data_IF_403420505983
#
_entry.id   IF_403420505983
#
_cell.length_a   1.000
_cell.length_b   1.000
_cell.length_c   1.000
_cell.angle_alpha   90.00
_cell.angle_beta   90.00
_cell.angle_gamma   90.00
#
_symmetry.space_group_name_H-M   'P 1'
#
loop_
_entity.id
_entity.type
_entity.pdbx_description
1 polymer ?
#
# COMPACT_ATOMS: atom_id res chain seq x y z
N UNK A 1 -2.78 -2.10 -9.51
CA UNK A 1 -3.37 -1.84 -8.29
C UNK A 1 -2.89 -2.08 -6.83
N UNK A 2 -2.07 -1.22 -5.95
CA UNK A 2 -1.69 -1.60 -4.85
C UNK A 2 -2.00 -0.07 -3.85
N UNK A 3 -2.27 -0.96 -2.50
CA UNK A 3 -2.29 0.37 -0.93
C UNK A 3 -1.13 0.04 -0.34
N UNK A 4 0.02 0.84 -0.61
CA UNK A 4 1.21 0.97 0.38
C UNK A 4 0.63 1.67 1.76
N UNK A 5 0.67 0.90 2.81
CA UNK A 5 0.56 1.25 3.74
C UNK A 5 1.74 0.71 5.31
N UNK A 6 2.55 1.07 5.03
CA UNK A 6 4.04 0.81 5.62
C UNK A 6 3.98 1.15 7.12
N UNK A 7 2.86 1.79 7.50
CA UNK A 7 2.47 2.07 9.21
C UNK A 7 0.87 2.05 9.13
N UNK A 8 0.29 1.22 10.49
CA UNK A 8 -1.04 1.51 10.42
C UNK A 8 -1.75 2.97 11.00
N UNK A 9 -0.55 3.87 10.93
CA UNK A 9 -1.16 5.36 10.80
C UNK A 9 -0.86 5.64 9.75
N UNK A 10 -2.30 6.79 9.15
CA UNK A 10 -2.01 7.07 7.41
C UNK A 10 -1.35 7.81 7.34
N UNK A 11 -0.62 8.75 7.84
CA UNK A 11 0.25 10.49 8.41
C UNK A 11 1.38 9.85 7.53
N UNK A 12 1.74 8.89 8.54
CA UNK A 12 2.99 8.51 8.75
C UNK A 12 3.45 7.27 7.43
N UNK A 13 2.37 6.62 6.85
CA UNK A 13 2.31 5.86 5.65
C UNK A 13 2.49 7.03 4.45
N UNK A 14 1.68 7.80 4.20
CA UNK A 14 1.56 8.85 3.05
C UNK A 14 3.06 9.68 3.36
N UNK A 15 3.67 10.18 4.55
CA UNK A 15 4.93 10.36 4.43
C UNK A 15 5.99 9.71 4.25
N UNK A 16 6.19 8.75 4.39
CA UNK A 16 7.09 7.49 3.78
C UNK A 16 7.05 7.16 2.56
N UNK A 17 6.47 7.85 1.80
CA UNK A 17 6.44 7.47 0.19
C UNK A 17 7.10 8.11 -0.35
N UNK A 18 7.96 8.07 -1.82
CA UNK A 18 8.53 8.34 -2.23
C UNK A 18 7.26 9.29 -3.21
N UNK A 19 7.83 10.50 -4.06
CA UNK A 19 6.84 11.21 -4.62
C UNK A 19 5.88 10.27 -6.09
N UNK A 20 7.02 9.40 -6.88
CA UNK A 20 6.05 8.70 -7.50
C UNK A 20 5.22 7.91 -6.64
N UNK A 21 5.48 6.84 -5.83
CA UNK A 21 3.87 5.82 -5.35
C UNK A 21 3.34 6.65 -4.74
N UNK A 22 3.91 8.15 -3.60
CA UNK A 22 2.64 9.05 -3.34
C UNK A 22 1.55 9.00 -3.47
N UNK A 23 2.07 10.29 -5.52
CA UNK A 23 1.11 10.29 -6.61
C UNK A 23 0.33 9.11 -6.95
N UNK A 24 0.48 7.86 -6.73
CA UNK A 24 0.07 6.82 -7.37
C UNK A 24 -0.69 6.80 -6.21
N UNK A 25 -0.79 6.26 -5.48
CA UNK A 25 -1.70 5.91 -4.35
C UNK A 25 -3.00 7.00 -3.44
N UNK A 26 -2.79 8.59 -4.61
CA UNK A 26 -4.08 9.15 -4.76
C UNK A 26 -5.36 8.16 -5.76
N UNK A 27 -5.25 8.39 -6.95
CA UNK A 27 -5.50 7.08 -7.94
C UNK A 27 -5.60 5.75 -7.65
N UNK A 28 -4.96 4.87 -6.75
CA UNK A 28 -5.33 3.51 -6.04
C UNK A 28 -6.25 3.23 -5.28
N UNK A 29 -6.14 4.23 -3.77
CA UNK A 29 -6.88 4.02 -3.07
C UNK A 29 -8.60 4.00 -3.66
N UNK A 30 -8.51 5.54 -4.68
CA UNK A 30 -9.98 5.86 -5.38
C UNK A 30 -10.34 4.50 -5.65
N UNK A 31 -9.45 3.97 -6.66
CA UNK A 31 -9.90 2.83 -7.63
C UNK A 31 -10.52 1.53 -6.63
N UNK A 32 -9.87 1.22 -5.53
CA UNK A 32 -10.25 0.62 -4.51
C UNK A 32 -11.52 0.86 -4.12
N UNK A 33 -11.72 2.00 -3.22
CA UNK A 33 -12.88 2.33 -2.74
C UNK A 33 -13.98 2.20 -4.27
N UNK A 34 -13.60 2.66 -5.20
CA UNK A 34 -14.94 2.01 -6.32
C UNK A 34 -15.02 0.78 -6.55
N UNK A 35 -13.82 -0.08 -6.53
CA UNK A 35 -14.53 -1.45 -6.93
C UNK A 35 -15.11 -2.50 -5.49
N UNK A 36 -14.91 -1.53 -4.71
CA UNK A 36 -15.33 -2.52 -3.51
C UNK A 36 -17.19 -2.13 -3.80
N UNK A 37 -17.16 -0.43 -3.97
CA UNK A 37 -18.90 -0.01 -3.67
C UNK A 37 -19.56 -1.11 -5.20
N UNK A 38 -18.67 -1.56 -6.46
CA UNK A 38 -19.14 -2.00 -7.47
C UNK A 38 -19.44 -3.38 -6.72
N UNK A 39 -18.67 -3.97 -6.05
CA UNK A 39 -19.13 -5.49 -5.21
C UNK A 39 -19.91 -5.37 -4.44
N UNK A 40 -20.30 -4.05 -3.69
CA UNK A 40 -21.61 -4.00 -2.96
C UNK A 40 -22.92 -3.80 -3.88
N UNK A 41 -22.70 -3.81 -5.09
CA UNK A 41 -23.83 -3.52 -6.29
C UNK A 41 -24.33 -2.50 -6.37
N UNK A 42 -23.60 -1.37 -5.01
CA UNK A 42 -23.85 0.35 -5.32
C UNK A 42 -23.83 0.98 -6.29
N UNK A 43 -22.54 0.96 -7.20
CA UNK A 43 -22.02 1.98 -8.07
C UNK A 43 -22.41 0.58 -9.40
N UNK A 44 -23.40 0.78 -10.36
CA UNK A 44 -23.41 0.46 -11.37
C UNK A 44 -23.34 1.10 -12.71
N UNK A 45 -21.53 1.20 -13.11
CA UNK A 45 -21.32 1.53 -14.28
C UNK A 45 -21.00 1.13 -15.49
N UNK A 46 -21.68 -0.52 -16.07
CA UNK A 46 -20.76 -0.83 -16.55
C UNK A 46 -19.21 -1.98 -16.18
N UNK A 47 -18.20 -1.29 -15.54
CA UNK A 47 -17.42 -1.96 -15.32
C UNK A 47 -17.11 -2.75 -13.96
N UNK A 48 -15.93 -3.78 -14.77
CA UNK A 48 -15.73 -4.95 -13.53
C UNK A 48 -14.23 -5.29 -13.24
N UNK A 49 -13.53 -3.91 -13.39
CA UNK A 49 -12.75 -4.27 -13.15
C UNK A 49 -11.72 -4.40 -11.89
N UNK A 50 -10.85 -4.93 -11.57
CA UNK A 50 -10.57 -5.27 -10.11
C UNK A 50 -11.27 -5.52 -9.25
N UNK A 51 -12.56 -5.99 -9.02
CA UNK A 51 -13.47 -6.30 -7.98
C UNK A 51 -13.27 -7.81 -7.17
N UNK A 52 -11.96 -8.16 -7.49
CA UNK A 52 -11.76 -10.15 -7.32
C UNK A 52 -10.01 -9.34 -7.21
N UNK A 53 -9.26 -8.26 -7.62
CA UNK A 53 -7.76 -7.92 -6.86
C UNK A 53 -7.61 -8.54 -5.30
N UNK A 54 -6.50 -8.67 -5.43
CA UNK A 54 -6.60 -9.00 -3.72
C UNK A 54 -6.70 -7.63 -2.60
N UNK A 55 -6.14 -6.56 -3.05
CA UNK A 55 -6.23 -5.79 -2.07
C UNK A 55 -7.68 -5.12 -2.02
N UNK A 56 -8.64 -5.34 -2.96
CA UNK A 56 -9.95 -4.87 -3.11
C UNK A 56 -10.57 -6.09 -1.98
N UNK A 57 -10.59 -7.38 -2.25
CA UNK A 57 -11.14 -8.21 -1.43
C UNK A 57 -10.67 -8.06 0.00
N UNK A 58 -9.04 -7.84 0.18
CA UNK A 58 -8.36 -7.47 1.39
C UNK A 58 -9.58 -6.37 2.29
N UNK A 59 -9.91 -5.32 1.49
CA UNK A 59 -10.68 -4.27 2.47
C UNK A 59 -12.20 -4.36 2.43
N UNK A 60 -12.45 -5.32 1.15
CA UNK A 60 -13.97 -5.98 1.14
C UNK A 60 -14.27 -6.44 2.37
N UNK A 61 -13.57 -7.44 2.80
CA UNK A 61 -13.52 -8.23 4.14
C UNK A 61 -14.95 -8.88 4.04
N UNK A 62 -15.27 -9.99 2.87
CA UNK A 62 -16.24 -10.92 3.29
C UNK A 62 -17.68 -9.47 3.39
N UNK A 63 -17.63 -8.54 2.41
CA UNK A 63 -18.77 -7.94 2.97
C UNK A 63 -18.88 -6.84 3.76
N UNK A 64 -18.28 -6.97 4.84
CA UNK A 64 -17.88 -5.84 6.14
C UNK A 64 -17.00 -4.79 5.77
N UNK A 65 -16.53 -4.08 4.96
CA UNK A 65 -15.71 -3.64 4.00
C UNK A 65 -15.13 -2.31 5.25
N UNK A 66 -13.71 -2.37 5.36
CA UNK A 66 -12.85 -1.12 5.88
C UNK A 66 -13.06 -0.12 5.25
N UNK A 67 -13.90 0.81 5.20
CA UNK A 67 -14.22 1.85 3.86
C UNK A 67 -13.80 3.25 4.58
N UNK A 68 -13.89 3.49 6.07
CA UNK A 68 -13.49 4.57 6.74
C UNK A 68 -11.70 4.30 6.71
N UNK A 69 -11.21 3.30 6.82
CA UNK A 69 -9.88 3.06 6.94
C UNK A 69 -9.26 3.29 5.50
N UNK A 70 -9.55 3.15 4.36
CA UNK A 70 -9.42 3.33 3.45
C UNK A 70 -9.42 4.98 2.96
N UNK A 71 -10.90 5.99 3.69
CA UNK A 71 -11.28 6.91 3.30
C UNK A 71 -10.27 7.66 3.74
N UNK A 72 -9.53 7.58 4.87
CA UNK A 72 -8.89 8.57 5.69
C UNK A 72 -7.08 8.46 5.36
N UNK A 73 -7.01 7.16 4.77
CA UNK A 73 -5.52 6.83 4.07
C UNK A 73 -5.70 7.40 2.78
N UNK A 74 -6.92 7.70 1.80
CA UNK A 74 -7.01 8.21 0.70
C UNK A 74 -6.43 9.67 1.21
N UNK A 75 -7.41 10.10 2.20
CA UNK A 75 -7.26 11.61 2.52
C UNK A 75 -5.73 12.13 3.33
N UNK A 76 -4.93 11.56 3.99
CA UNK A 76 -4.37 11.53 4.36
C UNK A 76 -2.48 11.54 3.32
N UNK A 77 -2.90 11.09 2.26
CA UNK A 77 -2.08 10.65 1.13
C UNK A 77 -2.28 11.97 0.30
N UNK A 78 -3.37 12.47 -0.01
CA UNK A 78 -3.98 13.87 -0.96
C UNK A 78 -3.35 14.79 0.07
N UNK A 79 -3.78 15.34 1.63
CA UNK A 79 -2.70 16.04 2.64
C UNK A 79 -1.32 16.17 2.12
N UNK A 80 -0.69 14.86 2.38
CA UNK A 80 0.66 14.59 2.43
C UNK A 80 0.83 15.08 1.02
N UNK A 81 0.52 15.15 -0.31
CA UNK A 81 1.19 15.01 -1.76
C UNK A 81 1.24 16.89 -1.80
N UNK A 82 -0.01 17.52 -1.38
CA UNK A 82 -0.23 18.51 -1.40
C UNK A 82 0.61 19.58 -0.54
N UNK A 83 0.88 18.89 1.12
CA UNK A 83 2.32 19.50 2.09
C UNK A 83 3.49 19.44 0.79
N UNK A 84 3.87 18.29 0.17
CA UNK A 84 4.93 18.79 -0.62
C UNK A 84 4.85 19.68 -1.70
N UNK A 85 4.01 20.55 -1.94
CA UNK A 85 3.61 21.59 -3.21
C UNK A 85 3.08 21.08 -4.02
N UNK A 86 2.95 19.55 -4.42
CA UNK A 86 2.26 19.21 -5.87
C UNK A 86 0.61 19.76 -5.85
N UNK A 87 0.55 20.03 -7.00
CA UNK A 87 -1.13 20.24 -7.68
C UNK A 87 -1.93 18.44 -7.14
N UNK A 88 -3.02 18.52 -6.51
CA UNK A 88 -4.15 17.62 -6.72
C UNK A 88 -5.26 17.77 -7.56
N UNK A 89 -5.76 16.98 -8.28
CA UNK A 89 -7.09 16.66 -8.89
C UNK A 89 -7.44 15.60 -8.82
N UNK A 90 -7.51 14.27 -7.60
CA UNK A 90 -8.11 13.69 -7.03
C UNK A 90 -8.97 14.02 -6.20
N UNK A 91 -10.11 14.08 -6.36
CA UNK A 91 -11.21 13.89 -4.98
C UNK A 91 -12.02 12.82 -5.00
N UNK A 92 -12.64 12.57 -3.59
CA UNK A 92 -13.63 11.49 -3.34
C UNK A 92 -15.33 11.98 -3.60
N UNK A 93 -14.87 13.38 -3.87
CA UNK A 93 -16.72 14.23 -3.99
C UNK A 93 -17.82 13.40 -4.89
N UNK A 94 -17.04 12.90 -6.10
CA UNK A 94 -18.05 12.33 -7.19
C UNK A 94 -18.60 10.87 -6.39
N UNK A 95 -18.09 10.04 -5.53
CA UNK A 95 -18.60 8.89 -4.66
C UNK A 95 -19.08 9.18 -3.21
N UNK A 96 -18.55 10.20 -2.69
CA UNK A 96 -19.24 10.43 -1.20
C UNK A 96 -20.23 9.99 -1.35
N UNK A 97 -21.68 10.15 -2.15
CA UNK A 97 -22.80 9.86 -1.91
C UNK A 97 -23.19 8.83 -2.07
N UNK A 98 -22.24 7.45 -1.74
CA UNK A 98 -22.07 6.50 -1.65
C UNK A 98 -21.42 5.72 -0.95
N UNK A 99 -20.11 6.73 -0.50
CA UNK A 99 -19.88 6.08 0.54
C UNK A 99 -20.54 6.44 1.84
N UNK A 100 -21.26 7.21 1.93
CA UNK A 100 -22.04 7.55 3.15
C UNK A 100 -23.35 6.41 3.53
N UNK A 101 -23.70 5.64 2.82
CA UNK A 101 -24.89 4.45 2.64
C UNK A 101 -23.72 2.82 2.78
N UNK A 102 -22.18 2.73 3.31
CA UNK A 102 -22.10 1.91 2.81
C UNK A 102 -22.19 1.35 4.73
N UNK A 103 -22.15 0.30 5.26
CA UNK A 103 -22.28 -0.32 6.50
C UNK A 103 -20.83 -1.03 6.44
N UNK A 104 -19.48 -0.60 7.21
CA UNK A 104 -18.10 -0.42 7.10
C UNK A 104 -18.10 -1.34 8.50
N UNK A 105 -16.69 -2.03 8.59
CA UNK A 105 -16.31 -2.22 10.19
C UNK A 105 -15.06 -1.05 10.20
N UNK A 106 -15.60 -0.90 11.45
CA UNK A 106 -13.85 -0.26 12.75
C UNK A 106 -12.50 -1.05 12.29
N UNK A 107 -11.54 -0.33 12.38
CA UNK A 107 -10.57 -1.21 12.70
C UNK A 107 -9.75 -0.56 10.99
N UNK A 108 -8.58 -1.69 10.73
CA UNK A 108 -7.71 -1.22 9.67
C UNK A 108 -7.50 -3.04 9.34
N UNK A 109 -7.34 -3.30 7.91
CA UNK A 109 -6.98 -4.81 7.25
C UNK A 109 -5.15 -4.57 7.58
N UNK A 110 -4.35 -3.51 7.91
CA UNK A 110 -3.32 -3.21 8.09
C UNK A 110 -2.92 -3.66 9.43
N UNK A 111 -2.23 -4.61 9.67
CA UNK A 111 -1.86 -4.95 10.76
C UNK A 111 -0.23 -4.99 11.02
N UNK A 112 0.66 -4.90 11.90
CA UNK A 112 1.68 -4.84 12.25
C UNK A 112 2.68 -5.73 11.51
N UNK A 113 2.20 -6.79 11.10
CA UNK A 113 2.96 -8.02 10.05
C UNK A 113 2.95 -7.38 8.49
N UNK A 114 1.51 -6.97 8.34
CA UNK A 114 1.30 -6.13 6.74
C UNK A 114 1.96 -5.32 6.55
N UNK A 115 2.13 -4.00 7.45
CA UNK A 115 2.98 -3.10 7.69
C UNK A 115 4.30 -3.44 6.80
N UNK A 116 5.52 -4.27 7.94
CA UNK A 116 6.41 -4.69 7.77
C UNK A 116 6.69 -4.76 6.63
N UNK A 117 5.64 -5.67 5.87
CA UNK A 117 5.58 -6.52 4.77
C UNK A 117 5.95 -5.07 3.66
N UNK A 118 4.96 -4.38 3.60
CA UNK A 118 5.12 -2.85 3.19
C UNK A 118 5.94 -2.24 2.85
N UNK A 119 7.14 -2.33 3.94
CA UNK A 119 8.50 -1.63 4.30
C UNK A 119 8.80 -2.68 3.96
N UNK A 120 9.13 -3.70 3.85
CA UNK A 120 10.13 -4.70 2.89
C UNK A 120 9.92 -4.28 1.71
N UNK A 121 8.22 -4.41 0.84
CA UNK A 121 8.12 -3.92 -0.27
C UNK A 121 8.58 -2.93 -1.37
N UNK A 122 8.81 -1.91 0.05
CA UNK A 122 9.30 -0.48 -0.63
C UNK A 122 10.17 -0.51 -1.09
N UNK A 123 11.39 -1.39 0.52
CA UNK A 123 12.73 -1.13 0.25
C UNK A 123 13.31 -2.44 -0.81
N UNK A 124 12.35 -3.16 -1.70
CA UNK A 124 13.13 -3.52 -2.68
C UNK A 124 12.58 -2.78 -3.47
N UNK A 125 11.56 -2.12 -3.99
CA UNK A 125 11.08 -1.16 -5.08
C UNK A 125 12.11 0.04 -5.08
N UNK A 126 12.98 0.51 -4.08
CA UNK A 126 13.91 1.64 -4.10
C UNK A 126 15.08 1.94 -3.06
N UNK A 127 15.55 0.91 -2.83
CA UNK A 127 16.28 0.18 -1.91
C UNK A 127 17.30 1.59 -0.74
N UNK A 128 17.20 2.46 -1.39
CA UNK A 128 18.28 3.72 -1.45
C UNK A 128 17.34 4.95 -0.64
N UNK A 129 16.35 5.06 -1.42
CA UNK A 129 15.29 5.72 -0.75
C UNK A 129 14.99 5.37 0.64
N UNK A 130 14.20 4.10 0.70
CA UNK A 130 13.64 3.88 1.57
C UNK A 130 15.09 2.97 2.63
N UNK A 131 15.68 2.97 2.75
CA UNK A 131 16.84 2.73 3.61
C UNK A 131 17.65 4.05 4.79
N UNK A 132 16.76 5.13 3.85
CA UNK A 132 17.63 6.16 4.53
C UNK A 132 16.44 7.00 5.60
N UNK A 133 14.97 6.09 5.39
CA UNK A 133 13.90 6.34 5.87
C UNK A 133 13.85 5.77 6.95
N UNK A 134 13.71 4.64 6.63
CA UNK A 134 13.43 3.32 7.87
C UNK A 134 14.85 3.56 9.32
N UNK A 135 14.05 3.50 10.52
CA UNK A 135 14.96 3.26 11.64
C UNK A 135 15.73 2.11 11.78
N UNK A 136 16.67 1.93 13.14
CA UNK A 136 17.90 0.70 13.03
C UNK A 136 17.11 0.01 13.12
N UNK A 137 15.83 -0.34 14.03
CA UNK A 137 15.31 -1.21 14.40
C UNK A 137 14.79 -1.77 13.38
N UNK A 138 13.82 -1.03 11.74
CA UNK A 138 13.13 -1.18 11.79
C UNK A 138 14.17 -2.08 10.68
N UNK A 139 15.03 -1.86 9.97
CA UNK A 139 16.24 -2.80 9.53
C UNK A 139 16.59 -3.91 9.77
N UNK A 140 17.24 -3.78 11.13
CA UNK A 140 17.24 -4.92 11.74
C UNK A 140 16.26 -5.77 11.91
N UNK A 141 15.17 -5.24 12.42
CA UNK A 141 13.68 -6.39 11.95
C UNK A 141 13.48 -6.88 10.32
N UNK A 142 13.68 -6.09 9.48
CA UNK A 142 13.50 -6.53 8.31
C UNK A 142 14.69 -7.53 7.81
N UNK A 143 15.35 -7.68 8.21
CA UNK A 143 17.28 -8.36 8.03
C UNK A 143 16.83 -9.57 8.82
N UNK A 144 15.85 -9.80 9.46
CA UNK A 144 16.02 -10.86 10.99
C UNK A 144 15.27 -11.62 10.77
N UNK A 145 14.21 -11.08 10.00
CA UNK A 145 12.91 -11.72 9.78
C UNK A 145 12.47 -12.50 8.35
N UNK A 146 11.87 -13.57 8.02
CA UNK A 146 11.31 -14.25 6.97
C UNK A 146 10.20 -13.17 6.43
N UNK A 147 9.69 -13.57 4.90
CA UNK A 147 9.53 -12.77 4.40
C UNK A 147 7.49 -13.10 4.52
N UNK A 148 6.71 -12.76 5.72
CA UNK A 148 5.11 -13.64 5.37
C UNK A 148 4.15 -12.48 4.40
N UNK A 149 3.76 -14.05 3.69
CA UNK A 149 3.19 -13.76 2.07
C UNK A 149 2.03 -13.65 2.11
N UNK A 150 1.66 -12.39 1.22
CA UNK A 150 0.44 -11.83 1.10
C UNK A 150 0.19 -11.70 0.04
N UNK A 151 -1.14 -12.00 -0.64
CA UNK A 151 -1.43 -11.99 -2.23
C UNK A 151 -1.79 -10.07 -2.67
N UNK A 152 -1.53 -9.84 -3.51
CA UNK A 152 -1.10 -8.58 -4.18
C UNK A 152 -0.21 -7.40 -3.54
N UNK A 153 0.25 -7.92 -2.08
CA UNK A 153 1.11 -7.16 -1.64
C UNK A 153 3.08 -7.28 -2.22
N UNK A 154 3.53 -8.54 -1.31
CA UNK A 154 4.54 -9.28 -1.72
C UNK A 154 4.81 -10.52 -2.09
N UNK A 155 3.74 -11.17 -2.62
CA UNK A 155 3.44 -12.78 -3.03
C UNK A 155 4.40 -13.07 -4.86
N UNK A 156 5.08 -11.80 -4.80
CA UNK A 156 6.35 -12.06 -5.99
C UNK A 156 7.55 -11.91 -5.62
N UNK A 157 7.52 -11.70 -4.42
CA UNK A 157 9.13 -12.24 -3.94
C UNK A 157 9.49 -13.30 -4.03
N UNK A 158 8.49 -14.33 -4.08
CA UNK A 158 9.07 -15.85 -4.42
C UNK A 158 9.64 -15.72 -5.41
N UNK A 159 8.87 -14.86 -6.97
CA UNK A 159 9.42 -14.95 -8.17
C UNK A 159 11.26 -14.69 -8.20
N UNK A 160 11.61 -13.97 -7.42
CA UNK A 160 13.18 -13.36 -7.37
C UNK A 160 13.82 -13.46 -5.96
N UNK A 161 13.45 -14.84 -5.23
CA UNK A 161 13.94 -15.25 -4.11
C UNK A 161 14.74 -14.76 -3.78
N UNK A 162 15.91 -15.46 -4.64
CA UNK A 162 17.50 -15.92 -4.57
C UNK A 162 17.80 -14.28 -4.60
N UNK A 163 17.54 -13.17 -5.58
CA UNK A 163 17.95 -11.77 -5.21
C UNK A 163 17.64 -11.05 -4.38
N UNK A 164 16.48 -11.60 -3.35
CA UNK A 164 16.18 -11.28 -2.33
C UNK A 164 16.95 -11.59 -1.25
N UNK A 165 17.23 -12.58 -1.17
CA UNK A 165 18.36 -13.33 0.20
C UNK A 165 19.76 -12.63 -0.19
N UNK A 166 20.19 -12.43 -1.42
CA UNK A 166 21.24 -11.85 -1.98
C UNK A 166 21.34 -10.42 -1.54
N UNK A 167 20.44 -9.34 -1.23
CA UNK A 167 20.16 -8.03 -0.72
C UNK A 167 19.88 -8.40 0.34
N UNK A 168 19.25 -8.82 1.15
CA UNK A 168 18.93 -9.11 2.79
C UNK A 168 20.76 -9.24 3.01
N UNK A 169 21.65 -10.40 2.80
CA UNK A 169 22.38 -10.67 3.29
C UNK A 169 23.39 -9.22 2.90
N UNK A 170 23.39 -8.80 1.90
CA UNK A 170 24.30 -7.66 1.45
C UNK A 170 24.26 -6.07 2.43
N UNK A 171 22.87 -6.21 2.97
CA UNK A 171 21.59 -5.32 3.74
C UNK A 171 22.63 -5.44 4.92
N UNK A 172 22.45 -6.78 5.65
CA UNK A 172 23.24 -7.36 7.03
C UNK A 172 24.27 -7.17 7.16
N UNK A 173 25.26 -7.00 5.90
CA UNK A 173 26.45 -6.32 5.98
C UNK A 173 27.00 -4.50 6.25
N UNK A 174 25.95 -4.21 5.76
CA UNK A 174 26.15 -2.44 5.92
C UNK A 174 26.22 -2.30 4.03
N UNK A 175 26.17 -3.04 3.37
CA UNK A 175 26.12 -2.72 1.71
C UNK A 175 24.72 -2.29 1.10
N UNK A 176 24.55 -1.60 0.32
CA UNK A 176 23.17 -1.60 0.16
C UNK A 176 23.35 -1.21 -1.42
N UNK A 177 23.12 -1.90 -2.54
CA UNK A 177 22.51 -1.94 -3.62
C UNK A 177 21.58 -1.01 -4.24
N UNK A 178 21.36 -0.14 -4.65
CA UNK A 178 20.11 1.06 -4.78
C UNK A 178 19.25 0.40 -6.32
N UNK A 179 19.57 -0.75 -6.50
CA UNK A 179 18.77 -1.53 -7.66
C UNK A 179 17.87 -2.03 -7.35
N UNK A 180 16.41 -1.82 -7.95
CA UNK A 180 15.04 -2.24 -7.84
C UNK A 180 15.09 -3.60 -7.90
N UNK A 181 14.79 -4.83 -7.48
CA UNK A 181 14.75 -6.01 -6.97
C UNK A 181 13.55 -6.30 -7.60
N UNK A 182 12.55 -5.25 -7.76
CA UNK A 182 11.05 -5.76 -8.37
C UNK A 182 10.75 -6.70 -9.78
N UNK A 183 10.52 -7.76 -10.18
CA UNK A 183 10.33 -8.40 -11.37
C UNK A 183 9.90 -7.17 -12.17
N UNK A 184 10.89 -7.38 -13.73
CA UNK A 184 10.86 -7.01 -14.70
C UNK A 184 9.43 -7.49 -15.43
N UNK A 185 8.85 -7.46 -15.58
CA UNK A 185 7.32 -8.06 -16.53
C UNK A 185 7.35 -7.42 -17.74
#
# INVERSE_FOLDING_TARGET
MQVFRPYIDHRKSAWFLDDLRLGKQRVEAKQVLLAILRRLGIVNDGRRGWINHPIVLMYFNDGRPYIDDLMNYFYAVVDEWERRGHKNNISLSDIERYLRHVEGIEGSPVTPVIAREYRRVLLLKDPCYYIGKLSVDEVWELVNSEPVYFKGINAWIKDVYDEYVEFINELRVGRISCKSIFPKR
#
